data_IF_428100662113
#
_entry.id   IF_428100662113
#
_cell.length_a   1.000
_cell.length_b   1.000
_cell.length_c   1.000
_cell.angle_alpha   90.00
_cell.angle_beta   90.00
_cell.angle_gamma   90.00
#
_symmetry.space_group_name_H-M   'P 1'
#
loop_
_entity.id
_entity.type
_entity.pdbx_description
1 polymer ?
#
# COMPACT_ATOMS: atom_id res chain seq x y z
N UNK A 1 -1.96 2.21 5.62
CA UNK A 1 -0.63 2.13 6.58
C UNK A 1 0.38 1.15 6.18
N UNK A 2 1.53 1.70 6.23
CA UNK A 2 2.64 1.51 5.21
C UNK A 2 3.42 0.06 6.39
N UNK A 3 3.30 -0.94 5.58
CA UNK A 3 4.31 -2.09 6.54
C UNK A 3 5.70 -2.63 5.18
N UNK A 4 6.67 -3.42 6.44
CA UNK A 4 7.27 -4.45 5.94
C UNK A 4 7.23 -5.42 6.10
N UNK A 5 6.48 -6.62 5.03
CA UNK A 5 6.54 -7.84 5.30
C UNK A 5 7.52 -8.54 4.71
N UNK A 6 7.11 -9.43 5.63
CA UNK A 6 8.74 -10.67 5.66
C UNK A 6 8.09 -12.45 5.46
N UNK A 7 8.84 -13.15 5.12
CA UNK A 7 8.85 -14.25 5.31
C UNK A 7 9.30 -14.68 6.74
N UNK A 8 8.08 -15.08 7.15
CA UNK A 8 8.18 -16.06 8.79
C UNK A 8 9.19 -17.22 8.96
N UNK A 9 8.55 -18.12 8.03
CA UNK A 9 9.34 -19.35 8.03
C UNK A 9 10.97 -18.79 7.67
N UNK A 10 11.20 -17.96 6.74
CA UNK A 10 12.49 -17.56 6.45
C UNK A 10 13.34 -17.03 8.45
N UNK A 11 12.45 -15.96 8.27
CA UNK A 11 12.91 -15.01 9.68
C UNK A 11 13.46 -16.58 10.86
N UNK A 12 12.83 -17.59 10.94
CA UNK A 12 12.86 -18.41 11.74
C UNK A 12 14.13 -19.73 11.51
N UNK A 13 14.30 -20.08 9.88
CA UNK A 13 15.46 -20.59 9.23
C UNK A 13 16.82 -20.03 9.67
N UNK A 14 16.75 -18.60 9.89
CA UNK A 14 17.70 -17.87 10.21
C UNK A 14 17.74 -17.61 11.14
N UNK A 15 16.97 -17.44 12.42
CA UNK A 15 16.76 -17.02 13.92
C UNK A 15 16.62 -15.52 14.41
N UNK A 16 16.15 -15.09 13.33
CA UNK A 16 15.81 -13.64 13.23
C UNK A 16 14.61 -12.90 13.69
N UNK A 17 13.96 -14.33 13.61
CA UNK A 17 12.16 -13.51 14.14
C UNK A 17 12.14 -12.58 14.74
N UNK A 18 12.41 -12.48 16.48
CA UNK A 18 12.48 -11.78 17.38
C UNK A 18 13.43 -10.08 17.01
N UNK A 19 14.56 -10.58 16.48
CA UNK A 19 15.04 -9.38 15.60
C UNK A 19 14.54 -8.79 15.02
N UNK A 20 13.96 -8.88 14.08
CA UNK A 20 12.84 -8.69 12.80
C UNK A 20 11.43 -8.04 13.98
N UNK A 21 10.88 -8.72 14.87
CA UNK A 21 9.76 -7.75 15.64
C UNK A 21 10.40 -6.80 16.27
N UNK A 22 11.30 -6.99 16.61
CA UNK A 22 11.78 -5.47 17.72
C UNK A 22 12.65 -4.37 16.88
N UNK A 23 12.86 -5.04 15.57
CA UNK A 23 13.38 -3.58 14.36
C UNK A 23 12.81 -1.84 14.67
N UNK A 24 13.85 -1.29 15.04
CA UNK A 24 13.13 0.15 14.71
C UNK A 24 14.11 1.09 13.66
N UNK A 25 14.95 0.76 12.94
CA UNK A 25 15.93 1.21 12.80
C UNK A 25 16.50 0.79 11.10
N UNK A 26 16.33 1.31 9.65
CA UNK A 26 16.84 1.20 8.52
C UNK A 26 17.91 0.23 8.79
N UNK A 27 18.67 0.12 10.01
CA UNK A 27 20.02 -0.76 9.73
C UNK A 27 20.05 -1.85 10.46
N UNK A 28 18.80 -2.07 11.03
CA UNK A 28 18.53 -3.60 11.74
C UNK A 28 17.61 -3.83 10.73
N UNK A 29 16.90 -3.54 9.69
CA UNK A 29 16.56 -4.36 8.04
C UNK A 29 17.58 -4.82 6.99
N UNK A 30 18.67 -4.11 7.01
CA UNK A 30 20.05 -4.22 6.14
C UNK A 30 20.22 -5.48 6.51
N UNK A 31 20.32 -5.41 8.48
CA UNK A 31 21.25 -6.71 8.70
C UNK A 31 20.49 -8.14 9.04
N UNK A 32 18.87 -7.84 8.59
CA UNK A 32 18.12 -8.90 8.16
C UNK A 32 18.13 -9.63 6.78
N UNK A 33 18.35 -8.59 6.39
CA UNK A 33 18.58 -8.72 4.88
C UNK A 33 20.15 -8.97 4.33
N UNK A 34 20.98 -8.88 5.02
CA UNK A 34 22.13 -9.38 4.80
C UNK A 34 22.70 -10.26 4.80
N UNK A 35 21.64 -10.89 6.02
CA UNK A 35 21.77 -11.89 6.89
C UNK A 35 20.78 -13.34 5.84
N UNK A 36 19.62 -13.22 5.15
CA UNK A 36 19.32 -13.51 3.83
C UNK A 36 20.40 -13.53 2.87
N UNK A 37 20.91 -12.76 2.19
CA UNK A 37 21.78 -12.85 1.45
C UNK A 37 22.72 -14.18 1.35
N UNK A 38 23.17 -13.86 2.96
CA UNK A 38 24.87 -14.75 3.30
C UNK A 38 24.35 -16.22 3.30
N UNK A 39 22.78 -16.58 3.60
CA UNK A 39 22.53 -17.63 3.91
C UNK A 39 22.42 -18.33 2.92
N UNK A 40 22.35 -17.82 1.64
CA UNK A 40 22.56 -18.25 0.09
C UNK A 40 21.17 -19.11 -0.40
N UNK A 41 20.60 -18.76 0.16
CA UNK A 41 18.48 -19.03 0.42
C UNK A 41 18.57 -18.39 -1.20
N UNK A 42 17.54 -18.86 -1.91
CA UNK A 42 16.81 -18.70 -3.16
C UNK A 42 16.10 -17.44 -2.97
N UNK A 43 15.91 -16.61 -4.33
CA UNK A 43 15.59 -15.53 -4.09
C UNK A 43 16.60 -14.01 -3.79
N UNK A 44 15.73 -12.95 -3.52
CA UNK A 44 16.31 -11.64 -3.25
C UNK A 44 15.69 -11.07 -2.37
N UNK A 45 15.90 -10.40 -0.52
CA UNK A 45 15.78 -10.06 0.31
C UNK A 45 14.41 -8.84 0.30
N UNK A 46 14.77 -8.15 -0.61
CA UNK A 46 13.66 -7.33 -1.09
C UNK A 46 13.46 -6.80 -2.87
N UNK A 47 12.73 -6.02 -3.26
CA UNK A 47 12.26 -5.49 -4.60
C UNK A 47 11.06 -5.08 -4.52
N UNK A 48 11.20 -4.71 -6.08
CA UNK A 48 9.51 -4.62 -6.81
C UNK A 48 10.03 -5.00 -8.53
N UNK A 49 8.63 -4.84 -8.86
CA UNK A 49 8.80 -4.59 -10.57
C UNK A 49 8.57 -3.52 -10.98
N UNK A 50 8.82 -2.69 -12.28
CA UNK A 50 8.41 -1.73 -12.63
C UNK A 50 7.05 -1.49 -12.79
N UNK A 51 6.53 -0.45 -12.39
CA UNK A 51 5.48 0.14 -12.06
C UNK A 51 4.64 0.29 -11.18
N UNK A 52 5.77 0.95 -10.14
CA UNK A 52 5.30 1.46 -8.44
C UNK A 52 5.54 0.07 -7.42
N UNK A 53 5.94 -1.47 -7.84
CA UNK A 53 5.95 -2.48 -7.54
C UNK A 53 6.20 -2.31 -6.04
N UNK A 54 5.77 -1.80 -5.27
CA UNK A 54 5.42 -1.91 -3.54
C UNK A 54 6.75 -1.28 -2.95
N UNK A 55 8.03 -1.21 -3.19
CA UNK A 55 8.90 -0.43 -2.54
C UNK A 55 8.71 0.63 -2.29
N UNK A 56 8.10 1.83 -3.25
CA UNK A 56 7.56 2.90 -2.80
C UNK A 56 6.13 3.03 -3.25
N UNK A 57 5.71 3.43 -1.84
CA UNK A 57 4.26 3.64 -1.87
C UNK A 57 3.95 4.88 -1.65
N UNK A 58 2.87 5.46 -2.35
CA UNK A 58 2.35 6.89 -2.37
C UNK A 58 2.06 7.16 -0.89
N UNK A 59 2.32 8.49 -0.67
CA UNK A 59 2.15 8.97 0.44
C UNK A 59 2.92 8.74 1.45
N UNK A 60 4.11 8.29 1.60
CA UNK A 60 4.86 7.24 2.54
C UNK A 60 6.31 7.57 1.50
N UNK A 61 7.93 8.82 2.28
CA UNK A 61 8.64 8.42 1.56
C UNK A 61 9.85 8.09 3.13
N UNK A 62 10.31 6.85 2.65
CA UNK A 62 11.70 6.08 4.09
C UNK A 62 12.31 6.82 4.12
N UNK A 63 12.89 7.55 5.10
CA UNK A 63 13.66 8.43 4.71
C UNK A 63 14.28 8.54 6.76
N UNK A 64 15.66 9.00 7.16
CA UNK A 64 15.83 9.36 8.05
C UNK A 64 16.83 8.16 9.02
N UNK A 65 16.99 7.77 10.38
CA UNK A 65 17.91 6.84 10.89
C UNK A 65 16.90 5.69 11.15
N UNK A 66 15.90 6.28 11.76
CA UNK A 66 14.70 5.54 12.09
C UNK A 66 13.63 5.27 11.16
N UNK A 67 13.13 3.99 11.37
CA UNK A 67 11.75 3.44 10.66
C UNK A 67 10.75 4.51 10.53
N UNK A 68 10.87 4.76 11.32
CA UNK A 68 9.67 6.04 12.63
C UNK A 68 10.02 7.41 12.20
N UNK A 69 11.05 7.74 11.39
CA UNK A 69 11.72 8.89 10.75
C UNK A 69 10.58 9.13 9.34
N UNK A 70 10.17 8.03 8.94
CA UNK A 70 9.68 8.26 7.74
C UNK A 70 8.55 9.14 7.36
N UNK A 71 8.48 9.89 6.02
CA UNK A 71 7.58 11.35 5.79
C UNK A 71 6.24 10.23 5.38
N UNK A 72 5.48 10.57 5.96
CA UNK A 72 4.26 10.04 5.92
C UNK A 72 3.02 11.20 5.86
N UNK A 73 2.20 10.96 4.38
CA UNK A 73 1.30 12.77 4.41
C UNK A 73 0.46 11.86 3.76
N UNK A 74 -0.77 13.09 3.34
CA UNK A 74 -1.94 13.02 2.14
C UNK A 74 -1.29 13.07 0.49
N UNK A 75 -1.43 12.37 -0.10
CA UNK A 75 -0.87 12.34 -1.74
C UNK A 75 -2.32 13.49 -2.20
N UNK A 76 -3.48 14.18 -1.93
CA UNK A 76 -4.12 14.60 -2.49
C UNK A 76 -4.79 14.04 -3.67
N UNK A 77 -4.38 12.52 -3.85
CA UNK A 77 -5.28 12.08 -5.25
C UNK A 77 -3.64 11.96 -6.01
N UNK A 78 -2.72 12.54 -6.03
CA UNK A 78 -1.11 12.22 -6.67
C UNK A 78 -1.20 10.77 -7.16
N UNK A 79 -1.16 10.43 -7.77
CA UNK A 79 -0.74 8.98 -8.48
C UNK A 79 0.66 8.95 -8.52
N UNK A 80 1.67 10.33 -9.09
CA UNK A 80 2.96 10.22 -10.04
C UNK A 80 4.15 10.48 -8.69
N UNK A 81 4.00 10.60 -7.93
CA UNK A 81 4.82 10.48 -6.82
C UNK A 81 5.74 11.91 -6.73
N UNK A 82 4.81 12.53 -7.50
CA UNK A 82 5.19 14.17 -7.82
C UNK A 82 5.02 15.16 -7.16
N UNK A 83 4.18 14.72 -6.11
CA UNK A 83 3.18 15.51 -4.86
C UNK A 83 3.65 15.04 -3.51
N UNK A 84 4.42 16.43 -2.52
CA UNK A 84 4.07 15.62 -1.42
C UNK A 84 3.14 17.14 -0.37
N UNK A 85 3.18 16.64 0.48
CA UNK A 85 2.60 17.70 1.64
C UNK A 85 2.88 17.74 3.52
N UNK A 86 2.53 18.89 4.04
CA UNK A 86 2.92 18.58 5.46
C UNK A 86 1.98 19.09 6.03
N UNK A 87 0.91 18.27 5.84
CA UNK A 87 -0.46 18.79 6.87
C UNK A 87 -0.40 20.26 7.44
N UNK A 88 0.74 21.23 7.35
CA UNK A 88 0.26 22.98 7.47
C UNK A 88 -0.08 23.90 6.32
N UNK A 89 -0.83 23.65 5.00
CA UNK A 89 -0.83 24.04 4.23
C UNK A 89 0.02 24.11 2.76
N UNK A 90 0.99 23.13 2.68
CA UNK A 90 1.83 23.60 1.85
C UNK A 90 1.94 22.15 1.24
N UNK A 91 2.10 22.43 -0.33
CA UNK A 91 2.30 21.58 -1.27
C UNK A 91 3.67 21.47 -2.11
N UNK A 92 4.75 20.54 -2.15
CA UNK A 92 6.00 20.51 -2.64
C UNK A 92 5.97 19.47 -3.52
N UNK A 93 7.13 19.84 -4.23
CA UNK A 93 7.56 18.68 -5.12
C UNK A 93 7.99 17.47 -4.31
N UNK A 94 8.00 16.44 -4.69
CA UNK A 94 7.93 15.16 -3.86
C UNK A 94 9.86 14.95 -3.89
N UNK A 95 10.00 15.04 -5.59
CA UNK A 95 10.69 14.18 -5.61
C UNK A 95 12.43 15.44 -5.56
N UNK A 96 11.89 16.50 -5.32
CA UNK A 96 12.89 17.32 -5.33
C UNK A 96 12.88 18.05 -3.61
N UNK A 97 12.88 16.74 -2.87
CA UNK A 97 12.75 16.20 -1.20
C UNK A 97 14.13 15.71 -1.32
N UNK A 98 14.82 16.28 0.09
CA UNK A 98 15.98 15.74 0.39
C UNK A 98 15.69 13.72 1.19
N UNK A 99 14.64 14.10 1.68
CA UNK A 99 13.93 12.82 2.35
C UNK A 99 13.78 12.02 0.52
N UNK A 100 13.37 12.46 0.16
CA UNK A 100 13.21 11.34 -1.41
C UNK A 100 14.46 11.31 -2.36
N UNK A 101 15.66 12.15 -1.79
CA UNK A 101 16.77 11.93 -2.46
C UNK A 101 17.57 10.70 -1.52
N UNK A 102 17.26 10.75 -0.38
CA UNK A 102 17.76 9.75 0.58
C UNK A 102 17.11 8.32 0.45
N UNK A 103 15.56 8.76 0.29
CA UNK A 103 14.91 6.84 -0.08
C UNK A 103 15.96 6.45 -1.14
N UNK A 104 16.28 6.96 -1.76
CA UNK A 104 16.25 6.36 -3.69
C UNK A 104 18.08 6.04 -3.36
N UNK A 105 19.07 6.87 -2.62
CA UNK A 105 20.22 6.56 -2.02
C UNK A 105 20.37 5.21 -1.46
N UNK A 106 19.61 5.16 -0.65
CA UNK A 106 19.23 4.07 0.13
C UNK A 106 18.67 2.87 -0.47
N UNK A 107 17.83 2.99 -1.21
CA UNK A 107 17.52 1.75 -2.52
C UNK A 107 19.17 1.49 -3.79
N UNK A 108 19.70 2.43 -4.06
CA UNK A 108 20.93 1.78 -4.32
C UNK A 108 21.94 1.58 -3.98
N UNK A 109 22.09 1.42 -2.10
CA UNK A 109 22.80 0.86 -1.40
C UNK A 109 22.90 -0.30 -1.65
N UNK A 110 21.17 -0.79 -1.16
CA UNK A 110 20.56 -2.39 -0.94
C UNK A 110 20.87 -2.78 -2.61
N UNK A 111 20.73 -2.03 -4.00
CA UNK A 111 21.00 -2.76 -4.83
C UNK A 111 22.06 -3.32 -5.07
N UNK A 112 23.34 -2.47 -4.86
CA UNK A 112 24.79 -2.46 -4.97
C UNK A 112 25.57 -3.87 -3.43
N UNK A 113 24.48 -3.35 -2.74
CA UNK A 113 25.07 -4.78 -1.46
C UNK A 113 24.11 -5.86 -2.50
N UNK A 114 23.49 -6.16 -3.12
CA UNK A 114 23.10 -7.26 -3.85
C UNK A 114 21.63 -7.76 -2.88
N UNK A 115 20.86 -6.84 -2.31
CA UNK A 115 19.94 -7.56 -1.72
C UNK A 115 18.61 -7.36 -2.66
N UNK A 116 18.87 -6.37 -3.21
CA UNK A 116 17.17 -6.10 -4.02
C UNK A 116 16.95 -6.82 -5.39
N UNK A 117 16.24 -6.99 -5.54
CA UNK A 117 15.61 -8.21 -7.03
C UNK A 117 16.59 -6.94 -8.08
N UNK A 118 17.24 -7.44 -9.34
CA UNK A 118 18.46 -6.25 -10.26
C UNK A 118 17.42 -5.99 -11.30
N UNK A 119 15.55 -6.71 -11.84
CA UNK A 119 15.56 -6.48 -12.58
C UNK A 119 14.08 -5.58 -11.83
N UNK A 120 13.91 -4.82 -10.66
CA UNK A 120 13.30 -4.34 -9.87
C UNK A 120 12.84 -3.10 -10.95
N UNK A 121 13.62 -2.07 -11.53
CA UNK A 121 13.41 -1.27 -12.78
C UNK A 121 12.72 -1.41 -14.04
N UNK A 122 12.43 -3.20 -14.81
CA UNK A 122 12.07 -3.69 -15.75
C UNK A 122 11.30 -4.71 -15.68
N UNK A 123 10.84 -5.63 -14.64
CA UNK A 123 10.51 -6.67 -14.63
C UNK A 123 8.71 -5.99 -14.15
N UNK A 124 7.54 -5.85 -15.28
CA UNK A 124 6.26 -5.23 -14.66
C UNK A 124 5.88 -6.39 -14.06
N UNK A 125 6.38 -7.60 -13.29
CA UNK A 125 5.60 -8.37 -12.12
C UNK A 125 5.53 -7.75 -11.06
N UNK A 126 4.17 -7.70 -10.36
CA UNK A 126 3.81 -6.70 -8.84
C UNK A 126 5.15 -7.57 -7.36
N UNK A 127 5.12 -6.67 -6.54
CA UNK A 127 6.49 -7.05 -5.36
C UNK A 127 5.80 -8.00 -5.17
N UNK A 128 3.76 -7.97 -4.76
CA UNK A 128 3.20 -9.00 -3.58
C UNK A 128 3.48 -10.41 -4.81
N UNK A 129 2.88 -10.67 -6.16
CA UNK A 129 3.25 -11.29 -6.95
C UNK A 129 4.56 -12.29 -6.51
N UNK A 130 6.03 -11.55 -6.81
CA UNK A 130 6.64 -11.95 -7.10
C UNK A 130 7.12 -12.69 -5.84
N UNK A 131 6.86 -11.90 -4.38
CA UNK A 131 6.50 -12.42 -3.25
C UNK A 131 5.78 -13.72 -3.14
N UNK A 132 4.59 -13.84 -3.68
CA UNK A 132 3.90 -15.05 -3.35
C UNK A 132 4.75 -16.21 -4.46
N UNK A 133 5.69 -15.66 -5.68
CA UNK A 133 6.65 -16.92 -6.12
C UNK A 133 7.87 -17.62 -5.42
N UNK A 134 7.62 -16.70 -4.00
CA UNK A 134 8.63 -17.09 -3.38
C UNK A 134 9.97 -16.23 -3.91
N UNK A 135 10.13 -15.30 -4.90
CA UNK A 135 11.47 -14.36 -5.22
C UNK A 135 11.93 -13.79 -4.55
N UNK A 136 11.15 -12.93 -3.27
CA UNK A 136 11.24 -12.17 -2.40
C UNK A 136 10.63 -12.49 -1.43
N UNK A 137 11.68 -12.17 -0.49
CA UNK A 137 11.88 -12.32 0.68
C UNK A 137 11.18 -11.58 1.82
N UNK A 138 11.17 -10.22 1.36
CA UNK A 138 10.35 -9.35 1.76
C UNK A 138 9.63 -8.60 1.30
N UNK A 139 8.52 -7.35 1.13
CA UNK A 139 8.21 -6.14 0.61
C UNK A 139 7.95 -5.65 1.56
N UNK A 140 7.82 -3.73 0.63
CA UNK A 140 7.03 -3.14 1.32
C UNK A 140 5.77 -3.22 0.88
N UNK A 141 4.77 -2.14 1.68
CA UNK A 141 3.04 -2.50 1.16
C UNK A 141 2.34 -1.61 1.76
N UNK A 142 1.47 -0.78 1.17
CA UNK A 142 0.11 -0.12 1.61
C UNK A 142 -0.39 -0.87 2.08
N UNK A 143 -1.01 -1.22 3.29
CA UNK A 143 -2.03 -2.06 3.21
C UNK A 143 -3.13 -1.84 4.86
N UNK A 144 -4.26 -2.51 4.64
CA UNK A 144 -4.71 -2.07 5.91
C UNK A 144 -4.14 -2.71 7.91
N UNK A 145 -5.39 -2.89 8.54
CA UNK A 145 -5.11 -3.26 9.64
C UNK A 145 -5.32 -5.02 9.62
N UNK A 146 -4.64 -5.93 10.13
CA UNK A 146 -4.58 -7.40 9.69
C UNK A 146 -4.05 -7.76 8.71
N UNK A 147 -2.76 -6.96 7.94
CA UNK A 147 -2.63 -7.92 6.65
C UNK A 147 -1.95 -8.69 6.25
N UNK A 148 -1.85 -9.45 7.55
CA UNK A 148 -1.49 -10.57 7.44
C UNK A 148 -1.83 -12.22 7.30
N UNK A 149 -3.21 -11.44 7.50
CA UNK A 149 -4.36 -12.71 7.20
C UNK A 149 -4.47 -12.64 5.85
N UNK A 150 -4.82 -11.40 5.00
CA UNK A 150 -4.86 -11.77 3.84
C UNK A 150 -3.38 -11.93 2.75
N UNK A 151 -2.43 -11.88 3.38
CA UNK A 151 -1.18 -12.42 3.00
C UNK A 151 -0.28 -13.73 3.40
N UNK A 152 -0.88 -14.23 4.15
CA UNK A 152 -0.88 -15.77 4.55
C UNK A 152 -1.57 -16.38 3.27
N UNK A 153 -3.28 -15.78 3.39
CA UNK A 153 -3.94 -16.56 2.63
C UNK A 153 -3.95 -16.62 0.93
N UNK A 154 -3.06 -15.62 0.70
CA UNK A 154 -2.90 -15.25 -0.98
C UNK A 154 -1.01 -15.92 -1.14
N UNK A 155 -0.43 -15.76 -0.18
CA UNK A 155 0.81 -16.57 -0.58
C UNK A 155 0.93 -17.92 -0.26
N UNK A 156 0.22 -18.34 1.06
CA UNK A 156 0.37 -20.03 1.53
C UNK A 156 1.93 -20.06 2.49
N UNK A 157 2.53 -18.80 2.42
CA UNK A 157 3.41 -18.72 3.77
C UNK A 157 2.89 -18.33 4.90
N UNK A 158 4.24 -18.47 6.12
CA UNK A 158 3.69 -17.51 7.19
C UNK A 158 4.72 -16.55 6.77
N UNK A 159 4.07 -15.34 7.69
CA UNK A 159 4.46 -13.76 7.35
C UNK A 159 4.31 -13.13 8.65
N UNK A 160 5.14 -12.28 8.48
CA UNK A 160 5.21 -11.26 9.45
C UNK A 160 5.31 -10.05 9.04
N UNK A 161 4.10 -9.04 9.58
CA UNK A 161 4.15 -7.75 8.97
C UNK A 161 4.58 -6.35 10.13
N UNK A 162 5.70 -5.65 10.00
CA UNK A 162 6.20 -4.87 10.45
C UNK A 162 5.33 -3.35 10.40
N UNK A 163 4.96 -2.60 10.88
CA UNK A 163 4.36 -1.15 10.50
C UNK A 163 5.31 -0.09 10.45
N UNK A 164 5.38 0.77 9.35
CA UNK A 164 6.33 1.48 9.14
C UNK A 164 5.97 2.62 9.53
N UNK A 165 4.21 2.93 9.52
CA UNK A 165 3.60 4.11 10.44
C UNK A 165 2.40 4.16 9.28
N UNK A 166 1.75 5.18 10.25
CA UNK A 166 0.25 4.91 9.89
C UNK A 166 -0.16 5.83 8.87
N UNK A 167 -0.91 5.54 7.56
CA UNK A 167 -1.18 6.26 6.55
C UNK A 167 -2.45 7.61 7.63
N UNK A 168 -2.76 8.55 7.44
CA UNK A 168 -3.74 9.25 7.33
C UNK A 168 -4.89 9.29 6.32
N UNK A 169 -5.79 8.99 7.43
CA UNK A 169 -7.58 9.00 6.70
C UNK A 169 -7.71 10.54 5.97
N UNK A 170 -7.79 10.02 4.43
CA UNK A 170 -7.61 10.81 3.45
C UNK A 170 -8.35 10.62 2.88
N UNK A 171 -9.01 11.92 1.48
CA UNK A 171 -10.17 12.06 0.86
C UNK A 171 -10.42 10.22 -0.33
N UNK A 172 -8.89 10.12 -0.62
CA UNK A 172 -8.82 9.07 -1.67
C UNK A 172 -8.89 7.82 -0.73
N UNK A 173 -8.75 7.78 0.59
CA UNK A 173 -8.72 6.57 0.81
C UNK A 173 -10.43 6.08 1.15
N UNK A 174 -11.20 7.30 1.79
CA UNK A 174 -12.36 7.44 1.57
C UNK A 174 -13.55 7.27 0.57
N UNK A 175 -12.89 7.95 -1.23
CA UNK A 175 -13.92 7.43 -2.39
C UNK A 175 -12.65 6.05 -2.84
N UNK A 176 -12.07 5.17 -1.86
CA UNK A 176 -11.71 4.22 -2.68
C UNK A 176 -12.32 3.26 -3.43
N UNK A 177 -13.72 3.02 -2.84
CA UNK A 177 -14.50 1.55 -2.96
C UNK A 177 -15.83 2.47 -3.39
N UNK A 178 -16.07 3.34 -3.98
CA UNK A 178 -16.93 3.88 -3.99
C UNK A 178 -18.78 3.14 -5.02
N UNK A 179 -19.43 2.92 -4.44
CA UNK A 179 -20.93 2.23 -5.41
C UNK A 179 -21.54 3.81 -6.00
N UNK A 180 -21.27 3.61 -7.22
CA UNK A 180 -22.65 5.34 -7.96
C UNK A 180 -23.39 4.13 -9.06
N UNK A 181 -24.43 5.22 -9.11
CA UNK A 181 -26.04 4.93 -9.72
C UNK A 181 -25.84 5.47 -11.10
N UNK A 182 -25.99 4.96 -12.38
CA UNK A 182 -25.96 5.81 -13.38
C UNK A 182 -27.25 6.45 -13.60
N UNK A 183 -27.58 7.57 -14.24
CA UNK A 183 -28.29 8.50 -14.07
C UNK A 183 -30.16 7.81 -14.92
N UNK A 184 -29.26 6.52 -16.11
CA UNK A 184 -30.22 6.42 -16.49
C UNK A 184 -31.04 4.82 -15.72
N UNK A 185 -30.23 5.20 -14.26
CA UNK A 185 -30.94 3.54 -13.50
C UNK A 185 -32.83 3.96 -13.43
N UNK A 186 -33.19 3.05 -14.01
CA UNK A 186 -34.43 2.61 -14.25
C UNK A 186 -35.69 2.11 -13.06
N UNK A 187 -34.57 2.14 -11.95
CA UNK A 187 -35.38 1.23 -10.72
C UNK A 187 -34.44 1.79 -9.50
N UNK A 188 -34.17 3.19 -9.27
CA UNK A 188 -33.28 3.89 -8.38
C UNK A 188 -33.02 3.36 -6.78
N UNK A 189 -34.38 3.54 -6.83
CA UNK A 189 -35.22 3.30 -5.14
C UNK A 189 -34.37 1.58 -4.53
N UNK A 190 -34.71 0.66 -5.56
CA UNK A 190 -34.42 -0.88 -5.31
C UNK A 190 -32.93 -0.93 -5.66
N UNK A 191 -32.42 -0.25 -6.39
CA UNK A 191 -30.80 -0.70 -6.14
C UNK A 191 -30.61 0.87 -4.96
N UNK A 192 -30.77 1.58 -4.36
CA UNK A 192 -30.49 2.02 -2.86
C UNK A 192 -31.24 0.91 -2.31
N UNK A 193 -32.18 0.40 -1.72
CA UNK A 193 -32.41 -1.07 -0.60
C UNK A 193 -31.51 -1.90 -1.14
N UNK A 194 -30.99 -2.50 -1.73
CA UNK A 194 -29.70 -3.47 -2.00
C UNK A 194 -28.34 -2.73 -1.61
N UNK A 195 -28.29 -1.61 -1.92
CA UNK A 195 -26.96 -0.65 -1.37
C UNK A 195 -26.91 -0.78 -0.04
N UNK A 196 -28.31 -0.48 0.51
CA UNK A 196 -28.37 -0.26 1.93
C UNK A 196 -28.07 -1.10 3.04
N UNK A 197 -28.69 -2.70 2.13
CA UNK A 197 -28.25 -3.79 3.12
C UNK A 197 -26.84 -4.48 2.58
N UNK A 198 -25.90 -3.78 1.93
CA UNK A 198 -24.49 -3.82 1.56
C UNK A 198 -23.99 -3.60 3.41
N UNK A 199 -24.40 -2.36 3.58
CA UNK A 199 -24.14 -1.23 4.64
C UNK A 199 -24.95 -1.70 5.74
N UNK A 200 -25.71 -2.26 6.30
CA UNK A 200 -26.92 -2.71 7.36
C UNK A 200 -27.07 -4.57 7.43
N UNK A 201 -26.89 -5.14 6.95
CA UNK A 201 -27.19 -6.69 7.06
C UNK A 201 -26.02 -7.22 6.82
N UNK A 202 -25.90 -7.97 7.77
CA UNK A 202 -24.17 -9.16 8.19
C UNK A 202 -24.68 -10.57 7.27
N UNK A 203 -25.99 -10.89 6.74
CA UNK A 203 -26.34 -12.24 6.37
C UNK A 203 -26.19 -11.88 4.95
N UNK A 204 -26.28 -10.56 4.34
CA UNK A 204 -25.92 -10.37 2.84
C UNK A 204 -24.34 -10.41 2.76
N UNK A 205 -23.78 -9.48 3.81
CA UNK A 205 -22.19 -9.22 3.62
C UNK A 205 -21.17 -10.41 3.53
N UNK A 206 -22.02 -11.09 4.66
CA UNK A 206 -21.16 -12.84 4.90
C UNK A 206 -21.76 -13.16 3.32
N UNK A 207 -22.37 -13.48 2.96
CA UNK A 207 -23.11 -14.29 1.59
C UNK A 207 -22.12 -13.50 0.20
N UNK A 208 -21.76 -12.39 0.25
CA UNK A 208 -21.43 -11.54 -0.65
C UNK A 208 -19.65 -11.88 -0.73
N UNK A 209 -19.38 -12.32 0.13
CA UNK A 209 -17.85 -12.16 0.30
C UNK A 209 -17.17 -13.70 1.34
N UNK A 210 -17.91 -14.19 1.59
CA UNK A 210 -17.47 -15.91 2.08
C UNK A 210 -18.23 -16.73 1.28
N UNK A 211 -19.56 -16.56 0.46
CA UNK A 211 -20.37 -17.77 -0.28
C UNK A 211 -21.74 -18.06 0.81
N UNK A 212 -21.56 -19.33 0.63
CA UNK A 212 -23.03 -20.16 1.16
C UNK A 212 -21.95 -21.02 2.72
N UNK A 213 -22.90 -20.43 3.58
CA UNK A 213 -22.52 -21.22 5.26
C UNK A 213 -23.14 -22.78 4.92
N UNK A 214 -22.08 -23.60 5.26
CA UNK A 214 -22.11 -24.84 4.70
C UNK A 214 -21.99 -25.40 3.13
N UNK A 215 -21.85 -24.64 2.36
CA UNK A 215 -20.68 -25.16 1.14
C UNK A 215 -19.78 -24.81 0.85
N UNK A 216 -19.67 -23.19 1.14
CA UNK A 216 -18.15 -22.28 0.69
C UNK A 216 -17.76 -22.09 2.10
N UNK A 217 -18.06 -21.76 3.03
CA UNK A 217 -17.46 -21.70 4.43
C UNK A 217 -18.33 -22.42 5.46
N UNK A 218 -17.36 -22.68 6.69
CA UNK A 218 -18.10 -23.11 7.97
C UNK A 218 -17.75 -22.20 8.58
N UNK A 219 -18.21 -21.95 10.09
CA UNK A 219 -18.11 -20.77 11.42
C UNK A 219 -17.13 -21.63 12.36
N UNK A 220 -16.45 -21.64 12.93
CA UNK A 220 -15.82 -22.36 14.51
C UNK A 220 -15.44 -20.77 15.03
N UNK A 221 -15.60 -21.45 16.31
CA UNK A 221 -15.13 -20.43 17.67
C UNK A 221 -15.82 -18.86 16.83
N UNK A 222 -15.98 -18.33 16.39
CA UNK A 222 -17.11 -17.09 15.72
C UNK A 222 -16.14 -16.65 14.74
N UNK A 223 -14.96 -17.19 14.09
CA UNK A 223 -14.52 -17.18 12.69
C UNK A 223 -14.97 -17.75 11.23
N UNK A 224 -14.86 -17.51 10.18
CA UNK A 224 -15.37 -18.29 8.95
C UNK A 224 -13.78 -19.27 8.49
N UNK A 225 -14.49 -20.18 8.30
CA UNK A 225 -13.32 -21.02 7.84
C UNK A 225 -13.88 -21.86 6.58
N UNK A 226 -12.94 -22.16 5.97
CA UNK A 226 -13.06 -23.54 4.79
C UNK A 226 -13.48 -24.30 5.12
N UNK A 227 -14.42 -25.42 4.57
CA UNK A 227 -14.73 -26.76 5.01
C UNK A 227 -13.96 -27.43 4.37
N UNK A 228 -13.12 -28.25 5.65
CA UNK A 228 -12.31 -29.88 5.45
C UNK A 228 -11.13 -29.40 4.55
N UNK A 229 -10.48 -29.40 3.81
CA UNK A 229 -9.22 -29.40 2.77
C UNK A 229 -9.52 -27.94 1.98
N UNK A 230 -10.39 -27.35 1.82
CA UNK A 230 -10.93 -26.61 0.61
C UNK A 230 -9.87 -25.37 0.92
N UNK A 231 -9.66 -24.34 0.23
CA UNK A 231 -8.81 -23.20 -0.17
C UNK A 231 -9.58 -21.92 -1.10
N UNK A 232 -9.11 -21.46 -1.44
CA UNK A 232 -9.51 -20.42 -2.42
C UNK A 232 -9.83 -20.43 -3.58
N UNK A 233 -9.05 -21.27 -3.98
CA UNK A 233 -9.65 -21.80 -5.33
C UNK A 233 -10.42 -22.73 -5.31
N UNK A 234 -10.81 -23.94 -4.21
CA UNK A 234 -11.70 -24.91 -4.54
C UNK A 234 -12.75 -24.88 -3.55
N UNK A 235 -12.90 -23.97 -2.51
CA UNK A 235 -14.12 -23.91 -1.82
C UNK A 235 -15.53 -22.80 -2.53
N UNK A 236 -15.19 -22.99 -3.84
CA UNK A 236 -16.12 -22.20 -5.07
C UNK A 236 -16.65 -20.90 -4.78
N UNK A 237 -16.46 -20.39 -3.90
CA UNK A 237 -16.49 -19.03 -3.64
C UNK A 237 -15.87 -18.37 -2.39
N UNK A 238 -14.82 -17.57 -2.44
CA UNK A 238 -13.92 -16.51 -1.33
C UNK A 238 -13.89 -15.21 -2.20
N UNK A 239 -14.03 -14.37 -1.57
CA UNK A 239 -13.65 -12.79 -1.70
C UNK A 239 -13.00 -11.77 -1.16
N UNK A 240 -12.49 -10.76 -1.04
CA UNK A 240 -12.09 -9.72 -0.12
C UNK A 240 -13.07 -8.95 0.58
N UNK A 241 -13.47 -9.10 1.70
CA UNK A 241 -14.04 -8.30 3.07
C UNK A 241 -13.96 -6.85 2.53
N UNK A 242 -12.89 -5.95 2.35
CA UNK A 242 -12.75 -4.79 2.48
C UNK A 242 -13.47 -4.16 0.52
N UNK A 243 -13.84 -5.03 -0.24
CA UNK A 243 -13.82 -4.45 -1.24
C UNK A 243 -15.09 -3.69 -1.62
N UNK A 244 -16.51 -4.44 -0.98
CA UNK A 244 -18.14 -3.60 -0.87
C UNK A 244 -18.30 -3.60 0.46
N UNK A 245 -19.07 -2.76 -0.23
CA UNK A 245 -20.65 -2.80 1.54
C UNK A 245 -19.47 -2.23 2.96
N UNK A 246 -19.83 -2.63 4.21
CA UNK A 246 -19.73 -2.61 5.30
C UNK A 246 -18.98 -3.71 5.78
N UNK A 247 -17.42 -3.58 5.85
CA UNK A 247 -16.87 -4.89 5.86
C UNK A 247 -16.61 -5.44 7.70
N UNK A 248 -17.20 -4.48 8.43
CA UNK A 248 -17.52 -4.39 9.89
C UNK A 248 -18.45 -5.40 10.16
N UNK A 249 -19.44 -6.37 9.06
CA UNK A 249 -20.37 -6.84 9.06
C UNK A 249 -20.08 -8.60 8.74
N UNK A 250 -18.99 -8.16 8.23
CA UNK A 250 -18.47 -9.92 7.63
C UNK A 250 -17.84 -10.55 8.79
N UNK A 251 -17.98 -11.92 9.38
CA UNK A 251 -17.26 -12.39 9.93
C UNK A 251 -15.81 -12.41 10.11
N UNK A 252 -15.30 -12.25 11.01
CA UNK A 252 -13.69 -12.89 10.52
C UNK A 252 -13.03 -13.86 10.05
N UNK A 253 -12.25 -13.80 9.36
CA UNK A 253 -11.43 -15.09 8.54
C UNK A 253 -10.97 -15.64 9.62
N UNK A 254 -10.33 -16.97 9.29
CA UNK A 254 -9.86 -17.94 10.07
C UNK A 254 -8.16 -18.00 9.48
N UNK A 255 -7.39 -17.58 11.26
CA UNK A 255 -6.23 -16.53 10.93
C UNK A 255 -6.03 -15.40 12.08
N UNK A 256 -7.41 -14.86 12.02
CA UNK A 256 -7.92 -13.78 12.61
C UNK A 256 -8.54 -14.12 13.87
N UNK A 257 -8.29 -13.32 15.11
CA UNK A 257 -9.18 -13.28 16.30
C UNK A 257 -10.77 -13.08 15.80
N UNK A 258 -11.60 -13.83 16.59
CA UNK A 258 -13.03 -13.62 16.82
C UNK A 258 -13.17 -12.17 17.36
N UNK A 259 -12.51 -11.33 18.02
CA UNK A 259 -13.03 -9.90 18.33
C UNK A 259 -11.76 -9.23 16.98
N UNK A 260 -11.35 -9.79 15.88
CA UNK A 260 -10.73 -8.99 15.20
C UNK A 260 -11.69 -7.25 14.52
N UNK A 261 -12.91 -7.63 14.32
CA UNK A 261 -13.67 -6.39 13.76
C UNK A 261 -14.03 -5.90 14.67
N UNK A 262 -13.89 -5.95 16.06
CA UNK A 262 -13.86 -5.08 17.04
C UNK A 262 -12.66 -4.17 17.27
N UNK A 263 -11.45 -4.86 17.31
CA UNK A 263 -9.88 -4.42 17.34
C UNK A 263 -9.77 -3.51 16.21
N UNK A 264 -10.15 -3.55 15.07
CA UNK A 264 -10.01 -2.95 13.87
C UNK A 264 -10.91 -1.81 13.98
N UNK A 265 -12.06 -1.76 14.06
CA UNK A 265 -12.96 -0.76 14.53
C UNK A 265 -12.21 0.07 15.27
N UNK A 266 -11.77 -0.09 16.31
CA UNK A 266 -11.46 0.96 17.24
C UNK A 266 -9.65 1.16 17.16
N UNK A 267 -8.69 0.57 16.32
CA UNK A 267 -7.65 1.05 15.64
C UNK A 267 -8.04 2.02 14.57
N UNK A 268 -9.38 1.88 13.77
CA UNK A 268 -9.97 3.10 13.06
C UNK A 268 -9.89 4.46 13.44
N UNK A 269 -10.76 4.20 14.62
CA UNK A 269 -11.28 5.27 15.14
C UNK A 269 -10.33 6.25 16.09
N UNK A 270 -8.63 5.54 15.99
CA UNK A 270 -7.92 6.18 16.71
C UNK A 270 -6.89 6.63 15.53
N UNK A 271 -6.77 6.22 13.88
CA UNK A 271 -6.29 6.55 13.05
C UNK A 271 -6.25 8.44 12.98
N UNK A 272 -4.99 8.55 12.86
CA UNK A 272 -4.51 10.38 12.55
C UNK A 272 -5.73 10.15 11.12
N UNK A 273 -6.55 11.57 10.85
CA UNK A 273 -6.76 12.06 9.89
C UNK A 273 -5.96 12.90 9.16
N UNK A 274 -6.30 13.62 7.59
CA UNK A 274 -5.50 14.33 7.11
C UNK A 274 -6.29 15.60 7.49
N UNK A 275 -5.29 16.73 7.43
CA UNK A 275 -6.01 18.65 7.68
C UNK A 275 -6.80 18.35 6.54
N UNK A 276 -6.27 18.08 5.43
CA UNK A 276 -7.13 18.47 4.12
C UNK A 276 -8.03 17.00 3.71
N UNK A 277 -8.53 16.44 4.43
CA UNK A 277 -9.99 15.04 4.46
C UNK A 277 -10.94 15.78 3.78
N UNK A 278 -11.71 15.64 2.55
CA UNK A 278 -12.45 16.26 2.03
C UNK A 278 -12.02 17.00 0.82
N UNK A 279 -10.75 17.42 0.38
CA UNK A 279 -10.32 18.50 -0.13
C UNK A 279 -10.36 16.95 -1.88
N UNK A 280 -10.92 17.24 -2.64
CA UNK A 280 -10.45 16.77 -4.17
C UNK A 280 -9.84 17.91 -4.89
N UNK A 281 -8.97 17.52 -5.58
CA UNK A 281 -8.11 18.76 -6.41
C UNK A 281 -8.80 18.21 -7.88
N UNK A 282 -9.43 19.21 -8.43
CA UNK A 282 -9.89 19.49 -9.65
C UNK A 282 -8.94 19.53 -10.70
N UNK A 283 -8.68 18.44 -11.36
CA UNK A 283 -7.69 18.63 -12.65
C UNK A 283 -8.23 18.23 -13.77
N UNK A 284 -9.25 18.60 -14.32
CA UNK A 284 -10.12 18.50 -15.63
C UNK A 284 -9.46 19.53 -16.35
N UNK A 285 -8.73 20.58 -16.09
CA UNK A 285 -8.50 21.55 -17.06
C UNK A 285 -6.54 21.49 -17.51
N UNK A 286 -6.22 20.42 -16.64
CA UNK A 286 -4.50 20.42 -16.55
C UNK A 286 -4.16 18.71 -17.61
N UNK A 287 -4.95 17.83 -18.16
CA UNK A 287 -4.81 17.10 -18.71
C UNK A 287 -3.09 17.19 -19.38
N UNK A 288 -3.09 17.74 -20.24
CA UNK A 288 -1.89 18.18 -20.51
C UNK A 288 -0.65 17.98 -20.25
N UNK A 289 -0.97 18.76 -18.87
CA UNK A 289 0.18 19.17 -17.83
C UNK A 289 0.74 17.82 -17.18
N UNK A 290 -0.67 17.11 -16.53
CA UNK A 290 -0.41 15.25 -15.85
C UNK A 290 -0.02 14.69 -16.54
N UNK A 291 -0.62 14.68 -18.10
CA UNK A 291 0.33 13.59 -19.35
C UNK A 291 1.57 13.88 -19.25
N UNK A 292 2.77 15.47 -19.09
CA UNK A 292 3.63 15.39 -19.09
C UNK A 292 4.41 14.90 -17.71
N UNK A 293 3.63 15.31 -16.99
CA UNK A 293 4.64 14.87 -15.31
C UNK A 293 4.43 13.43 -15.34
N UNK A 294 3.73 12.18 -15.90
CA UNK A 294 3.49 11.20 -15.78
C UNK A 294 4.22 10.38 -16.83
N UNK A 295 3.98 10.98 -17.75
CA UNK A 295 5.91 10.50 -18.97
C UNK A 295 6.83 10.76 -18.43
N UNK A 296 7.35 11.60 -17.72
CA UNK A 296 8.35 11.78 -16.87
C UNK A 296 8.38 10.74 -15.52
N UNK A 297 7.64 10.63 -14.77
CA UNK A 297 7.70 9.65 -13.68
C UNK A 297 7.77 8.41 -14.37
N UNK A 298 6.99 8.02 -15.42
CA UNK A 298 6.96 6.43 -15.98
C UNK A 298 8.49 6.09 -16.44
N UNK A 299 9.20 7.26 -16.75
CA UNK A 299 10.33 6.88 -17.28
C UNK A 299 11.86 6.91 -16.52
N UNK A 300 11.43 7.33 -15.03
CA UNK A 300 12.43 7.61 -14.50
C UNK A 300 12.05 6.95 -12.95
N UNK A 301 11.08 7.05 -12.68
CA UNK A 301 10.65 6.73 -11.11
C UNK A 301 10.73 5.42 -10.93
N UNK A 302 10.70 4.43 -11.86
CA UNK A 302 10.66 2.93 -11.83
C UNK A 302 12.31 2.59 -11.57
N UNK A 303 13.34 3.72 -12.22
CA UNK A 303 14.68 3.97 -11.95
C UNK A 303 14.78 3.81 -10.74
N UNK A 304 14.59 5.04 -9.91
CA UNK A 304 15.08 5.25 -8.98
C UNK A 304 14.87 4.29 -7.97
N UNK A 305 13.56 3.77 -7.82
CA UNK A 305 12.78 2.74 -6.85
C UNK A 305 13.61 1.46 -7.20
N UNK A 306 13.83 1.06 -8.12
CA UNK A 306 14.84 0.13 -8.50
C UNK A 306 16.31 -0.18 -8.21
N UNK A 307 16.53 0.89 -7.13
CA UNK A 307 18.19 1.68 -7.18
C UNK A 307 19.11 1.50 -8.30
N UNK A 308 18.70 2.46 -9.00
CA UNK A 308 19.36 2.86 -10.19
C UNK A 308 20.03 4.20 -10.10
N UNK A 309 19.83 4.95 -8.82
CA UNK A 309 20.17 6.19 -8.68
C UNK A 309 21.50 6.42 -9.01
N UNK A 310 21.85 7.66 -9.75
CA UNK A 310 23.16 8.55 -9.47
C UNK A 310 22.79 9.95 -9.48
N UNK A 311 23.86 10.43 -9.00
CA UNK A 311 23.70 12.07 -9.37
C UNK A 311 23.12 12.60 -10.40
N UNK A 312 23.64 11.94 -11.79
CA UNK A 312 23.39 12.57 -13.18
C UNK A 312 21.92 12.19 -13.53
N UNK A 313 21.76 11.15 -13.01
CA UNK A 313 20.21 10.54 -13.84
C UNK A 313 19.10 11.23 -12.47
N UNK A 314 19.35 11.41 -11.24
CA UNK A 314 18.46 12.34 -10.61
C UNK A 314 18.32 13.68 -11.02
N UNK A 315 19.73 14.74 -10.97
CA UNK A 315 19.46 15.78 -11.79
C UNK A 315 19.05 15.63 -12.79
N UNK A 316 18.80 15.03 -14.17
CA UNK A 316 17.79 14.35 -15.47
C UNK A 316 16.35 14.22 -14.99
N UNK A 317 16.20 13.78 -14.26
CA UNK A 317 14.89 13.47 -13.54
C UNK A 317 14.39 14.91 -13.37
N UNK A 318 15.22 15.67 -12.19
CA UNK A 318 14.96 16.99 -11.64
C UNK A 318 14.34 17.77 -12.83
N UNK A 319 15.41 18.02 -13.75
CA UNK A 319 15.67 18.32 -14.94
C UNK A 319 14.13 18.20 -15.89
N UNK A 320 14.14 17.00 -16.41
CA UNK A 320 12.63 16.91 -16.78
C UNK A 320 11.18 17.08 -16.57
N UNK A 321 11.39 17.16 -15.02
CA UNK A 321 10.09 17.08 -14.40
C UNK A 321 10.14 18.81 -14.05
N UNK A 322 10.93 19.63 -14.58
CA UNK A 322 10.58 21.12 -14.29
C UNK A 322 10.36 21.65 -15.46
N UNK A 323 11.00 20.88 -17.09
CA UNK A 323 10.61 20.87 -18.69
C UNK A 323 9.09 20.92 -19.05
N UNK A 324 8.46 19.68 -17.91
CA UNK A 324 7.29 19.48 -18.17
C UNK A 324 6.24 19.84 -17.40
N UNK A 325 6.43 20.84 -16.65
CA UNK A 325 5.98 22.14 -15.62
C UNK A 325 5.61 21.63 -14.14
N UNK A 326 6.34 20.50 -13.40
CA UNK A 326 6.26 20.23 -12.21
C UNK A 326 5.94 21.75 -10.96
N UNK A 327 6.62 23.11 -11.59
CA UNK A 327 6.24 23.75 -10.48
C UNK A 327 4.74 24.36 -10.43
N UNK A 328 4.05 24.43 -12.23
CA UNK A 328 2.70 24.84 -12.05
C UNK A 328 2.07 23.08 -11.78
N UNK A 329 2.42 22.30 -11.64
CA UNK A 329 1.57 21.16 -11.09
C UNK A 329 1.54 21.44 -9.23
N UNK A 330 2.69 21.68 -8.84
CA UNK A 330 2.71 22.26 -7.51
C UNK A 330 1.76 23.48 -7.32
N UNK A 331 1.97 24.10 -8.32
CA UNK A 331 0.59 24.86 -8.06
C UNK A 331 -0.64 25.07 -7.87
N UNK A 332 -0.89 24.18 -8.75
CA UNK A 332 -2.07 23.49 -8.95
C UNK A 332 -3.06 23.25 -7.55
N UNK A 333 -1.90 22.06 -6.59
CA UNK A 333 -2.29 21.82 -5.84
C UNK A 333 -2.10 22.43 -4.60
N UNK A 334 -1.35 23.58 -4.39
CA UNK A 334 -1.13 24.59 -3.29
C UNK A 334 -2.89 25.25 -3.19
N UNK A 335 -2.53 25.98 -4.72
CA UNK A 335 -4.34 26.89 -4.92
C UNK A 335 -5.30 26.38 -4.28
N UNK A 336 -5.50 24.61 -4.26
CA UNK A 336 -6.76 23.98 -4.19
C UNK A 336 -6.84 24.16 -2.32
N UNK A 337 -5.34 23.24 -1.87
CA UNK A 337 -5.08 23.86 -0.73
C UNK A 337 -5.76 25.10 -0.06
N UNK A 338 -5.22 25.98 -0.27
CA UNK A 338 -5.31 27.22 0.38
C UNK A 338 -6.38 27.74 0.01
N UNK A 339 -7.51 27.54 -0.90
CA UNK A 339 -9.24 27.53 -0.83
C UNK A 339 -9.44 26.69 0.14
N UNK A 340 -9.21 25.28 0.43
CA UNK A 340 -9.60 24.54 1.23
C UNK A 340 -9.61 25.31 2.37
N UNK A 341 -8.16 25.53 3.04
CA UNK A 341 -8.13 25.88 4.66
C UNK A 341 -8.43 27.10 5.02
N UNK A 342 -9.04 28.06 4.18
CA UNK A 342 -9.44 29.65 4.41
C UNK A 342 -10.91 29.12 4.87
N UNK A 343 -11.49 28.06 4.83
CA UNK A 343 -12.56 27.88 5.24
C UNK A 343 -12.51 27.73 6.88
#
# INVERSE_FOLDING_TARGET
NFYIIMRGDILDKLGLREQAKNMKTWADYENIMAAFKESGLPGYATGGGAGFGMISNNGCIYQGENISDSYIFDPLGDVYFSLATDQNGKAMNQVAMEETQNQFKMFRKWMDAGYMYPDSAYDSTGAKELFNQGVLFSVFAASEYGVETSWRASSGYDVECYLVGESPLNTSNAQKFGLVLPTTCKEPEAVMKWINLLYTNPDIMNLITWGIEGKSYEVVDGVAQYIGDADALTSGFHNNDYKIGNAFLCLPWSGAAPTFREESLEFFKGAPASNYLGLTVNTSDHESLIAAISAVTDEFHGQMCGGFYTDDLYQEYLQKLKDAGIDEYIALYQDSIDKFMKK
#
